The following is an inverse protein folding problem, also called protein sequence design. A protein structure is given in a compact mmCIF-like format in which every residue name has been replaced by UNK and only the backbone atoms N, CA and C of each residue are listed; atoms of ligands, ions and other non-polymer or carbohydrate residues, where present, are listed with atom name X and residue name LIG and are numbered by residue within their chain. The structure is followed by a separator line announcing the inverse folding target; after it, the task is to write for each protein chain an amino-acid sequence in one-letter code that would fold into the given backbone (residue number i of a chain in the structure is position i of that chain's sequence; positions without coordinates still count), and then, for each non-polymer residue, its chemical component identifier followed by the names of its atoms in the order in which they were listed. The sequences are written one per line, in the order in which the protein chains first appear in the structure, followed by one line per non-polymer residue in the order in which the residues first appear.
data_IF_504291844839
#
_entry.id   IF_504291844839
#
_cell.length_a   1.000
_cell.length_b   1.000
_cell.length_c   1.000
_cell.angle_alpha   90.00
_cell.angle_beta   90.00
_cell.angle_gamma   90.00
#
_symmetry.space_group_name_H-M   'P 1'
#
loop_
_entity.id
_entity.type
_entity.pdbx_description
1 polymer ?
#
# COMPACT_ATOMS: atom_id res chain seq x y z
N UNK A 1 14.97 -14.07 15.54
CA UNK A 1 15.16 -13.54 13.93
C UNK A 1 14.06 -12.21 14.29
N UNK A 2 14.95 -11.31 13.71
CA UNK A 2 14.46 -9.82 13.78
C UNK A 2 13.61 -9.91 12.44
N UNK A 3 12.23 -9.83 13.02
CA UNK A 3 11.04 -9.50 12.35
C UNK A 3 10.76 -7.86 11.61
N UNK A 4 11.52 -7.33 10.65
CA UNK A 4 11.17 -5.96 10.17
C UNK A 4 10.20 -6.15 9.07
N UNK A 5 9.49 -4.83 9.56
CA UNK A 5 8.20 -4.65 8.95
C UNK A 5 8.62 -2.86 8.19
N UNK A 6 8.26 -3.21 7.22
CA UNK A 6 8.23 -1.29 6.78
C UNK A 6 7.40 -0.96 6.33
N UNK A 7 7.02 0.05 6.60
CA UNK A 7 5.58 0.84 6.18
C UNK A 7 6.00 2.22 5.23
N UNK A 8 5.07 2.49 3.81
CA UNK A 8 5.05 3.39 3.57
C UNK A 8 4.04 3.97 2.88
N UNK A 9 3.49 5.23 3.57
CA UNK A 9 2.68 6.14 3.22
C UNK A 9 2.90 6.52 1.85
N UNK A 10 1.70 5.90 1.15
CA UNK A 10 1.59 6.23 -0.19
C UNK A 10 1.02 7.40 -0.81
N UNK A 11 -0.08 7.84 0.09
CA UNK A 11 -1.50 8.67 -0.07
C UNK A 11 -1.99 8.33 1.21
N UNK A 12 -2.34 10.14 1.74
CA UNK A 12 -2.70 10.86 3.22
C UNK A 12 -3.52 11.90 2.62
N UNK A 13 -4.73 12.03 3.13
CA UNK A 13 -5.99 13.06 2.91
C UNK A 13 -6.75 12.91 2.39
N UNK A 14 -7.81 14.18 1.92
CA UNK A 14 -9.30 14.15 1.49
C UNK A 14 -9.33 13.46 0.32
N UNK A 15 -8.59 13.41 -0.60
CA UNK A 15 -8.31 12.22 -1.69
C UNK A 15 -8.61 11.03 -2.11
N UNK A 16 -8.31 10.41 -0.88
CA UNK A 16 -7.51 8.92 -0.83
C UNK A 16 -6.84 9.09 0.22
N UNK A 17 -6.91 7.56 0.73
CA UNK A 17 -6.21 7.14 1.73
C UNK A 17 -5.16 5.67 1.21
N UNK A 18 -3.84 5.48 1.36
CA UNK A 18 -3.36 4.33 1.04
C UNK A 18 -1.79 3.98 1.35
N UNK A 19 -1.82 3.33 2.21
CA UNK A 19 -0.64 2.61 2.59
C UNK A 19 -0.11 1.46 2.90
N UNK A 20 0.85 0.98 2.37
CA UNK A 20 1.66 -0.11 1.87
C UNK A 20 2.34 -0.24 3.23
N UNK A 21 2.39 -1.37 3.42
CA UNK A 21 2.55 -2.28 4.54
C UNK A 21 3.36 -3.83 4.17
N UNK A 22 4.77 -4.16 4.25
CA UNK A 22 5.62 -5.26 3.84
C UNK A 22 6.22 -5.91 4.84
N UNK A 23 6.25 -7.56 5.32
CA UNK A 23 7.49 -8.17 6.30
C UNK A 23 8.08 -9.08 4.84
N UNK A 24 8.81 -10.26 5.39
CA UNK A 24 9.13 -11.08 4.97
C UNK A 24 8.29 -12.57 4.72
N UNK A 25 6.86 -11.73 5.53
CA UNK A 25 6.14 -12.91 5.16
C UNK A 25 4.94 -12.55 4.00
N UNK A 26 5.13 -11.33 3.60
CA UNK A 26 4.50 -10.79 2.22
C UNK A 26 3.76 -8.95 2.32
N UNK A 27 2.93 -8.55 2.01
CA UNK A 27 2.88 -7.55 1.35
C UNK A 27 1.22 -7.02 1.62
N UNK A 28 0.60 -6.02 2.14
CA UNK A 28 -0.66 -5.70 2.22
C UNK A 28 -0.64 -4.12 1.66
N UNK A 29 -1.95 -4.19 0.83
CA UNK A 29 -2.19 -2.10 1.04
C UNK A 29 -3.48 -1.98 1.89
N UNK A 30 -3.55 -1.11 2.54
CA UNK A 30 -4.21 -0.52 3.86
C UNK A 30 -4.83 0.75 3.24
N UNK A 31 -6.07 0.58 2.90
CA UNK A 31 -6.99 1.35 1.33
C UNK A 31 -6.68 1.37 0.61
N UNK A 32 -7.50 1.82 -0.24
CA UNK A 32 -7.18 2.14 -1.70
C UNK A 32 -7.60 3.09 -2.51
N UNK A 33 -7.50 4.34 -1.84
CA UNK A 33 -8.76 5.38 -1.33
C UNK A 33 -8.02 6.09 -3.05
N UNK A 34 -6.84 5.86 -4.17
CA UNK A 34 -7.23 6.62 -4.94
C UNK A 34 -6.99 5.37 -6.17
N UNK A 35 -7.37 5.88 -7.58
CA UNK A 35 -7.60 5.47 -8.72
C UNK A 35 -6.51 4.23 -9.01
N UNK A 36 -6.44 3.18 -9.61
CA UNK A 36 -5.18 2.19 -10.34
C UNK A 36 -4.35 2.62 -10.72
N UNK A 37 -4.51 3.77 -12.07
CA UNK A 37 -3.15 4.53 -12.36
C UNK A 37 -2.21 4.90 -11.49
N UNK A 38 -2.92 5.99 -10.35
CA UNK A 38 -2.31 6.93 -9.40
C UNK A 38 -1.59 5.87 -8.49
N UNK A 39 -2.13 4.51 -8.04
CA UNK A 39 -1.77 3.96 -7.29
C UNK A 39 -0.49 3.38 -7.65
N UNK A 40 -0.48 2.92 -9.22
CA UNK A 40 0.79 2.02 -9.94
C UNK A 40 2.19 3.36 -9.92
N UNK A 41 1.67 4.21 -10.24
CA UNK A 41 2.40 5.47 -9.93
C UNK A 41 3.22 5.71 -9.04
N UNK A 42 2.46 5.73 -8.00
CA UNK A 42 2.88 5.65 -6.29
C UNK A 42 4.03 4.41 -5.79
N UNK A 43 3.56 2.75 -6.14
CA UNK A 43 4.06 1.94 -6.10
C UNK A 43 5.71 2.10 -7.07
N UNK A 44 5.73 2.58 -8.15
CA UNK A 44 6.70 2.70 -8.59
C UNK A 44 7.94 3.65 -7.58
N UNK A 45 7.16 4.61 -7.31
CA UNK A 45 8.26 5.76 -6.53
C UNK A 45 8.97 4.91 -5.07
N UNK A 46 8.17 3.71 -5.11
CA UNK A 46 8.60 3.15 -3.39
C UNK A 46 9.76 1.73 -4.22
N UNK A 47 9.74 1.48 -5.71
CA UNK A 47 10.41 0.14 -6.41
C UNK A 47 9.79 -1.10 -5.94
N UNK A 48 8.27 -0.79 -6.12
CA UNK A 48 7.29 -2.15 -5.55
C UNK A 48 6.57 -2.30 -7.05
N UNK A 49 6.48 -3.38 -7.05
CA UNK A 49 5.39 -3.68 -8.30
C UNK A 49 3.59 -3.63 -7.24
N UNK A 50 2.64 -3.05 -7.83
CA UNK A 50 1.31 -3.67 -7.00
C UNK A 50 0.50 -5.36 -7.33
N UNK A 51 1.11 -5.58 -8.30
CA UNK A 51 0.55 -7.04 -8.91
C UNK A 51 1.30 -8.12 -7.47
N UNK A 52 2.34 -7.53 -6.70
CA UNK A 52 2.77 -8.73 -5.97
C UNK A 52 2.59 -8.40 -4.41
N UNK A 53 1.27 -7.37 -4.50
CA UNK A 53 0.38 -7.38 -3.26
C UNK A 53 -0.38 -8.23 -2.76
N UNK A 54 -0.45 -9.45 -1.50
CA UNK A 54 -0.55 -10.51 -1.26
C UNK A 54 -2.38 -10.59 -0.97
N UNK A 55 -2.69 -9.01 -0.62
CA UNK A 55 -4.12 -8.57 -0.37
C UNK A 55 -4.29 -6.65 -0.09
N UNK A 56 -5.24 -6.62 0.16
CA UNK A 56 -5.98 -4.88 0.14
C UNK A 56 -6.76 -5.11 1.40
N UNK A 57 -6.65 -4.70 2.76
CA UNK A 57 -7.28 -4.34 4.07
C UNK A 57 -7.87 -2.87 3.82
N UNK A 58 -9.26 -3.26 3.51
CA UNK A 58 -9.98 -1.87 3.88
C UNK A 58 -10.45 -1.63 4.72
N UNK A 59 -10.36 -0.62 5.40
CA UNK A 59 -10.61 -0.33 7.04
C UNK A 59 -11.67 0.00 7.21
N UNK A 60 -12.45 0.72 6.26
CA UNK A 60 -14.18 1.30 6.42
C UNK A 60 -14.43 1.68 4.45
N UNK A 61 -15.78 1.91 4.58
CA UNK A 61 -16.91 1.61 3.41
C UNK A 61 -16.65 3.24 2.88
N UNK A 62 -15.43 4.44 3.08
CA UNK A 62 -16.12 5.52 2.84
C UNK A 62 -15.09 5.84 1.01
#
# INVERSE_FOLDING_TARGET
MNRLIRMSVLASGSTGNATYVESDKGSLLVDAGLTGKKMEELFSKIDKNIQDLNGILVTHEH
#
